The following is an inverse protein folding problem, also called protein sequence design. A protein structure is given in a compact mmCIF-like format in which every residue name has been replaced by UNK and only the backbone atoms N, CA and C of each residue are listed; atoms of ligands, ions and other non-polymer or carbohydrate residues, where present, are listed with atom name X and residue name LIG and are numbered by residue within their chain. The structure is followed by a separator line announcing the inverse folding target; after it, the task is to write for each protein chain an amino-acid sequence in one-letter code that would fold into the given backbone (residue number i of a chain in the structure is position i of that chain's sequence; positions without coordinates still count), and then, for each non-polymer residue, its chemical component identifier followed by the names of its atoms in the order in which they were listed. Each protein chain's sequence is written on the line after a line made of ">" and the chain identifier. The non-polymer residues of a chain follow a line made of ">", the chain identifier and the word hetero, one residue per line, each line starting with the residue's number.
data_IF_944255828067
#
_entry.id   IF_944255828067
#
_cell.length_a   1.000
_cell.length_b   1.000
_cell.length_c   1.000
_cell.angle_alpha   90.00
_cell.angle_beta   90.00
_cell.angle_gamma   90.00
#
_symmetry.space_group_name_H-M   'P 1'
#
loop_
_entity.id
_entity.type
_entity.pdbx_description
1 polymer ?
#
# COMPACT_ATOMS: atom_id res chain seq x y z
N UNK A 1 11.01 39.53 41.91
CA UNK A 1 11.32 38.46 41.89
C UNK A 1 10.43 37.41 41.18
N UNK A 2 10.04 37.52 39.73
CA UNK A 2 9.10 36.57 39.27
C UNK A 2 10.15 35.18 38.89
N UNK A 3 9.34 34.35 39.76
CA UNK A 3 9.41 33.08 38.93
C UNK A 3 9.00 32.54 37.78
N UNK A 4 10.26 32.82 36.39
CA UNK A 4 9.99 32.62 35.13
C UNK A 4 8.83 30.37 35.17
N UNK A 5 8.03 30.56 35.02
CA UNK A 5 7.49 29.03 35.11
C UNK A 5 8.12 29.04 33.71
N UNK A 6 8.89 27.66 33.83
CA UNK A 6 9.13 26.54 32.93
C UNK A 6 8.48 26.08 31.90
N UNK A 7 8.49 26.14 30.97
CA UNK A 7 7.38 25.88 29.35
C UNK A 7 6.97 24.67 30.57
N UNK A 8 5.82 24.28 30.56
CA UNK A 8 4.88 22.78 30.62
C UNK A 8 5.05 21.85 29.95
N UNK A 9 5.63 20.99 30.10
CA UNK A 9 6.11 19.88 29.23
C UNK A 9 4.59 19.45 28.54
N UNK A 10 5.03 19.77 27.00
CA UNK A 10 4.37 19.42 25.63
C UNK A 10 2.85 19.17 25.70
N UNK A 11 2.30 19.93 25.00
CA UNK A 11 1.03 20.17 24.52
C UNK A 11 0.63 18.42 23.54
N UNK A 12 0.35 17.73 24.95
CA UNK A 12 -0.19 16.63 24.24
C UNK A 12 -1.32 16.88 23.59
N UNK A 13 -0.66 16.18 21.84
CA UNK A 13 -1.97 16.59 20.85
C UNK A 13 -3.50 15.80 21.13
N UNK A 14 -3.74 16.56 21.45
CA UNK A 14 -5.43 16.05 21.91
C UNK A 14 -6.15 15.57 20.45
N UNK A 15 -5.42 15.20 19.20
CA UNK A 15 -5.65 15.14 17.81
C UNK A 15 -7.32 16.44 17.69
N UNK A 16 -7.87 16.17 16.46
CA UNK A 16 -8.86 16.99 16.23
C UNK A 16 -10.28 16.82 16.86
N UNK A 17 -10.90 17.97 17.45
CA UNK A 17 -12.36 17.53 18.06
C UNK A 17 -13.20 16.68 17.18
N UNK A 18 -14.06 16.37 18.28
CA UNK A 18 -15.01 14.78 17.56
C UNK A 18 -15.69 15.39 16.36
N UNK A 19 -16.42 15.67 16.27
CA UNK A 19 -17.20 16.45 14.87
C UNK A 19 -15.90 16.92 13.90
N UNK A 20 -14.82 17.47 14.13
CA UNK A 20 -14.04 17.53 12.46
C UNK A 20 -13.25 16.69 12.49
N UNK A 21 -12.91 16.05 13.41
CA UNK A 21 -12.21 14.60 13.12
C UNK A 21 -12.88 13.47 12.07
N UNK A 22 -14.12 13.51 12.25
CA UNK A 22 -15.32 12.03 11.81
C UNK A 22 -14.62 12.99 10.56
N UNK A 23 -15.11 14.55 9.97
CA UNK A 23 -15.20 14.74 8.43
C UNK A 23 -14.11 14.92 8.01
N UNK A 24 -13.00 15.27 8.84
CA UNK A 24 -11.81 14.75 8.29
C UNK A 24 -11.26 13.73 8.04
N UNK A 25 -11.52 12.51 8.64
CA UNK A 25 -11.35 10.68 8.36
C UNK A 25 -12.67 10.49 7.40
N UNK A 26 -13.26 10.89 6.93
CA UNK A 26 -14.07 10.72 5.82
C UNK A 26 -13.74 11.28 4.67
N UNK A 27 -13.06 12.82 4.64
CA UNK A 27 -12.90 13.29 3.57
C UNK A 27 -10.71 12.55 3.34
N UNK A 28 -10.40 12.23 4.17
CA UNK A 28 -9.01 11.11 3.96
C UNK A 28 -9.64 9.81 3.27
N UNK A 29 -10.56 8.84 3.69
CA UNK A 29 -11.10 8.13 3.52
C UNK A 29 -11.80 7.82 1.57
N UNK A 30 -12.33 9.28 1.99
CA UNK A 30 -12.82 9.28 0.37
C UNK A 30 -11.72 9.31 -0.98
N UNK A 31 -10.86 10.02 -0.38
CA UNK A 31 -9.47 10.65 -1.23
C UNK A 31 -8.99 9.25 -1.54
N UNK A 32 -8.74 8.07 -0.32
CA UNK A 32 -7.80 7.12 -0.56
C UNK A 32 -8.88 6.04 -1.32
N UNK A 33 -10.60 6.06 -1.16
CA UNK A 33 -11.62 5.07 -2.08
C UNK A 33 -11.21 5.54 -3.39
N UNK A 34 -10.97 6.45 -3.46
CA UNK A 34 -10.79 7.23 -4.84
C UNK A 34 -10.22 6.84 -5.91
N UNK A 35 -8.94 6.46 -5.14
CA UNK A 35 -7.47 6.48 -5.45
C UNK A 35 -7.33 4.78 -5.97
N UNK A 36 -8.31 3.89 -5.08
CA UNK A 36 -7.95 2.58 -5.31
C UNK A 36 -9.12 1.92 -6.14
N UNK A 37 -10.45 2.67 -6.09
CA UNK A 37 -11.67 2.58 -7.14
C UNK A 37 -11.36 2.44 -8.50
N UNK A 38 -10.46 3.69 -8.43
CA UNK A 38 -10.07 3.81 -9.95
C UNK A 38 -9.32 2.90 -10.77
N UNK A 39 -8.25 2.80 -9.67
CA UNK A 39 -6.94 1.35 -9.85
C UNK A 39 -8.19 -0.12 -10.54
N UNK A 40 -9.10 -0.11 -9.81
CA UNK A 40 -9.71 -1.53 -9.63
C UNK A 40 -10.72 -1.46 -10.51
N UNK A 41 -11.47 -0.69 -10.56
CA UNK A 41 -12.41 -0.42 -12.13
C UNK A 41 -12.02 -0.52 -13.24
N UNK A 42 -10.85 0.96 -13.50
CA UNK A 42 -10.31 0.48 -14.77
C UNK A 42 -9.52 -1.35 -15.34
N UNK A 43 -9.24 -2.06 -14.30
CA UNK A 43 -8.88 -3.55 -14.82
C UNK A 43 -9.86 -4.20 -15.68
N UNK A 44 -11.55 -3.68 -15.50
CA UNK A 44 -12.75 -4.26 -15.75
C UNK A 44 -12.92 -3.47 -17.35
N UNK A 45 -12.03 -2.74 -17.71
CA UNK A 45 -12.60 -1.70 -19.00
C UNK A 45 -11.53 -1.82 -20.02
N UNK A 46 -10.17 -2.57 -19.42
CA UNK A 46 -9.61 -3.02 -20.61
C UNK A 46 -9.56 -3.24 -21.47
N UNK A 47 -10.83 -4.43 -21.71
CA UNK A 47 -11.14 -4.91 -22.97
C UNK A 47 -11.86 -3.92 -24.08
N UNK A 48 -13.11 -3.21 -23.15
CA UNK A 48 -13.71 -1.84 -24.18
C UNK A 48 -12.58 -0.89 -24.89
N UNK A 49 -11.57 -0.63 -23.63
CA UNK A 49 -10.59 0.15 -24.21
C UNK A 49 -10.00 -0.32 -25.26
N UNK A 50 -9.31 -1.61 -25.26
CA UNK A 50 -8.54 -1.88 -26.70
C UNK A 50 -9.26 -1.91 -27.43
N UNK A 51 -10.53 -2.56 -27.92
CA UNK A 51 -11.37 -2.34 -28.78
C UNK A 51 -11.81 -0.87 -29.43
N UNK A 52 -12.32 0.19 -28.58
CA UNK A 52 -12.61 1.48 -29.09
C UNK A 52 -11.11 2.11 -29.68
N UNK A 53 -10.13 2.33 -28.78
CA UNK A 53 -8.84 2.65 -29.40
C UNK A 53 -7.34 2.24 -30.33
N UNK A 54 -8.40 1.02 -30.55
CA UNK A 54 -7.61 -0.32 -31.76
C UNK A 54 -6.30 -0.55 -30.85
N UNK A 55 -6.22 -0.67 -29.82
CA UNK A 55 -4.95 -1.16 -28.91
C UNK A 55 -4.83 -2.55 -29.45
N UNK A 56 -3.52 -2.71 -29.27
CA UNK A 56 -3.00 -4.36 -28.53
C UNK A 56 -3.62 -5.09 -27.15
N UNK A 57 -3.89 -6.35 -26.89
CA UNK A 57 -3.88 -6.48 -25.46
C UNK A 57 -2.15 -6.15 -24.54
N UNK A 58 -0.97 -6.43 -25.32
CA UNK A 58 -0.22 -5.71 -24.70
C UNK A 58 -0.47 -4.22 -24.47
N UNK A 59 -0.37 -3.42 -24.86
CA UNK A 59 -0.39 -2.16 -25.10
C UNK A 59 -1.57 -1.47 -23.98
N UNK A 60 -2.73 -1.87 -24.12
CA UNK A 60 -3.56 -1.69 -23.45
C UNK A 60 -3.18 -1.78 -21.69
N UNK A 61 -2.54 -2.74 -21.49
CA UNK A 61 -2.63 -2.93 -19.80
C UNK A 61 -1.66 -1.53 -19.80
N UNK A 62 -1.04 -1.43 -20.23
CA UNK A 62 0.13 -0.24 -19.89
C UNK A 62 -1.68 0.81 -19.39
N UNK A 63 -2.56 1.52 -19.44
CA UNK A 63 -3.50 1.93 -18.82
C UNK A 63 -3.01 1.71 -17.02
N UNK A 64 -2.99 0.60 -17.32
CA UNK A 64 -2.69 0.36 -15.57
C UNK A 64 -1.80 0.66 -14.77
N UNK A 65 -0.58 0.16 -15.76
CA UNK A 65 0.78 0.14 -15.41
C UNK A 65 1.48 0.97 -15.23
N UNK A 66 0.47 2.55 -15.95
CA UNK A 66 1.50 4.10 -16.29
C UNK A 66 0.80 4.17 -14.89
N UNK A 67 -0.20 4.18 -14.27
CA UNK A 67 -0.92 4.72 -13.24
C UNK A 67 -0.16 4.48 -11.79
N UNK A 68 -0.25 2.99 -11.50
CA UNK A 68 0.62 2.02 -10.57
C UNK A 68 2.00 2.66 -10.56
N UNK A 69 2.47 2.06 -11.56
CA UNK A 69 4.47 2.79 -11.94
C UNK A 69 4.03 3.74 -11.43
N UNK A 70 3.53 5.34 -12.00
CA UNK A 70 4.17 6.81 -11.53
C UNK A 70 2.99 6.55 -9.90
N UNK A 71 2.50 6.23 -9.55
CA UNK A 71 2.17 6.10 -8.06
C UNK A 71 3.23 5.48 -7.34
N UNK A 72 3.95 4.80 -7.45
CA UNK A 72 4.97 3.64 -6.68
C UNK A 72 6.23 4.64 -6.74
N UNK A 73 6.61 5.31 -7.87
CA UNK A 73 7.74 6.34 -8.05
C UNK A 73 7.60 7.21 -7.83
N UNK A 74 6.30 7.98 -7.32
CA UNK A 74 6.66 9.41 -6.66
C UNK A 74 5.83 8.95 -5.31
N UNK A 75 5.53 8.07 -4.52
CA UNK A 75 5.50 8.26 -2.74
C UNK A 75 6.62 9.01 -2.12
N UNK A 76 7.73 8.22 -2.10
CA UNK A 76 8.68 9.44 -1.69
C UNK A 76 8.72 10.70 -1.79
N UNK A 77 9.13 10.82 -3.03
CA UNK A 77 9.09 12.40 -3.10
C UNK A 77 7.87 13.02 -3.12
N UNK A 78 6.71 12.61 -3.04
CA UNK A 78 5.40 13.47 -3.43
C UNK A 78 5.26 13.27 -1.08
N UNK A 79 5.79 12.23 -0.60
CA UNK A 79 5.78 12.80 0.64
C UNK A 79 6.65 13.52 1.47
N UNK A 80 7.78 13.88 0.71
CA UNK A 80 9.11 15.04 1.23
C UNK A 80 8.24 16.11 0.78
N UNK A 81 7.90 16.32 -0.36
CA UNK A 81 6.98 17.64 -0.80
C UNK A 81 5.80 18.01 0.02
N UNK A 82 5.30 16.73 0.35
CA UNK A 82 4.18 17.20 1.83
C UNK A 82 4.43 18.22 2.87
N UNK A 83 6.07 17.19 3.34
CA UNK A 83 6.39 17.53 4.58
C UNK A 83 6.84 19.67 4.83
N UNK A 84 7.08 19.84 3.45
CA UNK A 84 7.57 21.13 2.89
C UNK A 84 6.25 21.88 2.39
N UNK A 85 5.14 21.95 1.66
CA UNK A 85 4.51 22.89 1.32
C UNK A 85 3.46 22.02 2.69
N UNK A 86 3.36 21.42 3.64
CA UNK A 86 2.30 21.10 3.98
C UNK A 86 0.89 20.20 3.49
N UNK A 87 0.74 19.26 4.21
CA UNK A 87 0.55 17.78 4.47
C UNK A 87 -1.54 18.36 3.35
N UNK A 88 -1.90 18.80 4.15
CA UNK A 88 -3.19 19.87 3.67
C UNK A 88 -3.48 20.51 2.51
N UNK A 89 -1.86 21.24 1.79
CA UNK A 89 -1.81 21.51 0.65
C UNK A 89 -1.38 20.91 -0.33
N UNK A 90 -0.60 19.31 -0.15
CA UNK A 90 -0.44 18.80 -1.21
C UNK A 90 -1.62 18.03 -1.25
N UNK A 91 -2.86 16.86 -0.38
CA UNK A 91 -4.05 16.76 -0.47
C UNK A 91 -4.70 17.44 -1.32
N UNK A 92 -4.50 18.68 -1.51
CA UNK A 92 -5.60 19.24 -1.94
C UNK A 92 -5.56 19.49 -3.87
N UNK A 93 -4.19 19.74 -3.95
CA UNK A 93 -3.79 19.64 -5.17
C UNK A 93 -3.62 18.93 -5.83
N UNK A 94 -3.17 17.13 -4.90
CA UNK A 94 -3.13 15.77 -5.53
C UNK A 94 -4.61 15.10 -6.24
N UNK A 95 -5.52 15.88 -5.29
CA UNK A 95 -6.90 15.71 -5.95
C UNK A 95 -7.44 16.83 -7.24
N UNK A 96 -7.11 17.51 -7.43
CA UNK A 96 -7.45 18.69 -8.28
C UNK A 96 -6.61 18.02 -9.61
N UNK A 97 -4.92 17.34 -9.54
CA UNK A 97 -4.24 16.77 -10.43
C UNK A 97 -5.37 15.33 -10.73
N UNK A 98 -5.79 14.72 -9.64
CA UNK A 98 -6.10 13.31 -10.01
C UNK A 98 -7.85 13.40 -10.93
N UNK A 99 -8.20 15.23 -10.34
CA UNK A 99 -9.63 15.00 -11.21
C UNK A 99 -9.63 15.40 -12.37
N UNK A 100 -8.31 16.65 -12.94
CA UNK A 100 -8.39 16.87 -13.96
C UNK A 100 -7.40 15.66 -14.95
N UNK A 101 -6.80 14.64 -14.36
CA UNK A 101 -5.91 13.62 -15.35
C UNK A 101 -7.59 12.68 -15.50
N UNK A 102 -8.67 12.83 -14.60
CA UNK A 102 -9.49 11.31 -14.66
C UNK A 102 -10.04 12.32 -16.08
N UNK A 103 -10.37 13.47 -16.10
CA UNK A 103 -11.31 14.43 -16.93
C UNK A 103 -10.19 14.31 -18.70
N UNK A 104 -8.91 14.27 -18.49
CA UNK A 104 -8.37 13.90 -19.88
C UNK A 104 -8.47 12.61 -20.05
N UNK A 105 -8.36 11.94 -19.10
CA UNK A 105 -8.43 10.01 -19.41
C UNK A 105 -9.88 9.88 -20.00
N UNK A 106 -10.89 10.74 -19.17
CA UNK A 106 -12.42 10.37 -19.88
C UNK A 106 -12.31 11.03 -21.43
N UNK A 107 -11.65 11.96 -22.24
CA UNK A 107 -11.55 12.43 -23.24
C UNK A 107 -10.25 12.12 -24.41
N UNK A 108 -9.55 10.95 -23.48
CA UNK A 108 -8.82 10.93 -24.63
C UNK A 108 -9.38 9.74 -25.68
N UNK A 109 -8.37 10.38 -26.88
CA UNK A 109 -8.73 9.81 -28.16
C UNK A 109 -7.82 8.85 -28.75
N UNK A 110 -6.78 8.44 -28.60
CA UNK A 110 -5.47 7.93 -28.30
C UNK A 110 -5.27 7.02 -27.41
N UNK A 111 -4.18 6.44 -27.26
CA UNK A 111 -3.35 4.94 -26.62
C UNK A 111 -2.39 6.20 -25.80
N UNK A 112 -1.62 7.04 -26.63
CA UNK A 112 -0.69 7.64 -25.98
C UNK A 112 -1.06 9.24 -25.12
N UNK A 113 -2.63 9.89 -25.58
CA UNK A 113 -3.44 10.95 -24.52
C UNK A 113 -3.79 10.38 -23.50
N UNK A 114 -4.05 8.78 -23.36
CA UNK A 114 -4.95 7.91 -22.55
C UNK A 114 -3.78 8.07 -21.40
N UNK A 115 -2.62 7.26 -21.70
CA UNK A 115 -1.43 6.80 -20.87
C UNK A 115 -1.04 8.16 -20.24
N UNK A 116 -0.58 9.33 -21.21
CA UNK A 116 -0.11 10.73 -20.14
C UNK A 116 -1.26 10.93 -19.60
N UNK A 117 -2.75 11.05 -19.71
CA UNK A 117 -3.61 11.23 -18.50
C UNK A 117 -2.73 10.47 -17.50
N UNK A 118 -3.02 8.80 -17.10
CA UNK A 118 -2.74 7.87 -16.55
C UNK A 118 -1.98 8.24 -16.17
N UNK A 119 -0.49 8.94 -16.15
CA UNK A 119 0.80 9.40 -15.29
C UNK A 119 0.57 10.03 -14.67
N UNK A 120 -0.37 11.46 -15.13
CA UNK A 120 -0.50 12.72 -14.19
C UNK A 120 -1.62 12.26 -13.19
N UNK A 121 -2.62 11.12 -13.32
CA UNK A 121 -3.38 10.63 -12.53
C UNK A 121 -2.51 10.05 -11.42
N UNK A 122 -1.71 9.21 -11.83
CA UNK A 122 -0.94 8.40 -10.67
C UNK A 122 -0.32 10.07 -9.70
N UNK A 123 0.66 10.65 -10.31
CA UNK A 123 1.37 11.71 -9.47
C UNK A 123 -0.17 12.15 -8.69
N UNK A 124 -1.45 12.49 -9.10
CA UNK A 124 -2.71 12.71 -8.09
C UNK A 124 -2.76 11.87 -6.78
N UNK A 125 -2.72 10.68 -7.04
CA UNK A 125 -2.95 8.99 -6.62
C UNK A 125 -2.07 8.87 -5.43
N UNK A 126 -0.45 9.42 -5.65
CA UNK A 126 0.36 9.20 -4.89
C UNK A 126 0.46 10.15 -4.00
N UNK A 127 0.23 11.18 -4.35
CA UNK A 127 0.26 12.72 -3.21
C UNK A 127 -1.16 12.08 -2.44
N UNK A 128 -2.47 11.73 -2.76
CA UNK A 128 -3.31 11.64 -1.90
C UNK A 128 -2.81 10.43 -0.83
N UNK A 129 -2.29 8.90 -1.50
CA UNK A 129 -2.04 7.54 -0.64
C UNK A 129 -0.58 7.74 0.18
N UNK A 130 0.20 8.72 -0.25
CA UNK A 130 1.28 9.09 1.04
C UNK A 130 0.88 9.87 1.72
N UNK A 131 0.21 10.52 2.22
CA UNK A 131 -0.27 11.48 3.16
C UNK A 131 -0.86 10.94 4.08
N UNK A 132 -1.85 9.46 4.21
CA UNK A 132 -2.68 9.52 4.97
C UNK A 132 -2.50 8.93 6.48
N UNK A 133 -1.07 8.18 6.46
CA UNK A 133 -0.54 8.01 7.65
C UNK A 133 -0.16 8.69 8.71
N UNK A 134 0.36 10.17 7.71
CA UNK A 134 0.43 11.27 8.04
C UNK A 134 -0.79 12.36 8.71
N UNK A 135 -1.99 12.27 7.95
CA UNK A 135 -2.37 12.99 8.39
C UNK A 135 -3.97 12.22 9.45
N UNK A 136 -3.32 10.75 9.38
CA UNK A 136 -4.15 10.09 10.53
C UNK A 136 -3.93 10.41 11.86
N UNK A 137 -2.14 10.36 11.92
CA UNK A 137 -1.57 10.72 13.10
C UNK A 137 -1.94 12.46 13.53
N UNK A 138 -2.10 13.16 12.30
CA UNK A 138 -2.47 14.58 13.30
C UNK A 138 -3.98 14.56 13.30
N UNK A 139 -5.05 13.74 12.97
CA UNK A 139 -6.27 13.85 13.21
C UNK A 139 -6.84 13.15 14.14
N UNK A 140 -6.21 12.07 14.85
CA UNK A 140 -6.43 11.32 16.17
C UNK A 140 -5.21 11.48 17.18
N UNK A 141 -6.01 11.88 18.77
CA UNK A 141 -5.28 11.95 19.30
C UNK A 141 -4.15 9.99 19.34
N UNK A 142 -3.45 10.17 19.99
CA UNK A 142 -2.17 9.14 20.68
C UNK A 142 -3.08 7.37 20.86
N UNK A 143 -3.65 7.64 21.61
CA UNK A 143 -5.00 6.84 22.40
C UNK A 143 -5.64 5.82 20.95
N UNK A 144 -6.13 6.38 19.85
CA UNK A 144 -7.34 6.65 19.06
C UNK A 144 -6.37 6.07 17.50
N UNK A 145 -5.05 6.61 17.12
CA UNK A 145 -4.38 6.02 16.13
C UNK A 145 -4.83 4.49 15.63
N UNK A 146 -4.59 4.06 16.14
CA UNK A 146 -4.95 2.58 15.36
C UNK A 146 -6.12 2.55 14.70
N UNK A 147 -7.63 3.05 15.68
CA UNK A 147 -9.28 3.34 14.50
C UNK A 147 -8.68 4.19 12.92
N UNK A 148 -7.88 5.38 13.16
CA UNK A 148 -7.37 5.83 11.95
C UNK A 148 -6.79 4.95 10.75
N UNK A 149 -6.13 4.26 11.57
CA UNK A 149 -5.43 3.02 10.76
C UNK A 149 -5.95 1.83 10.20
N UNK A 150 -7.18 1.58 11.10
CA UNK A 150 -7.90 0.38 10.77
C UNK A 150 -9.08 1.04 9.24
N UNK A 151 -9.29 2.45 9.67
CA UNK A 151 -10.01 2.56 8.26
C UNK A 151 -9.59 3.09 7.37
N UNK A 152 -8.26 3.09 7.35
CA UNK A 152 -7.24 2.83 5.90
C UNK A 152 -7.46 1.66 5.17
N UNK A 153 -7.55 0.29 6.32
CA UNK A 153 -7.68 -1.20 5.68
C UNK A 153 -8.55 -1.36 5.29
N UNK A 154 -9.81 -0.76 5.96
CA UNK A 154 -11.25 -1.17 5.85
C UNK A 154 -12.04 -0.28 3.87
N UNK A 155 -11.03 0.65 4.22
CA UNK A 155 -11.04 1.32 2.98
C UNK A 155 -10.40 0.97 1.45
N UNK A 156 -8.99 0.98 2.14
CA UNK A 156 -8.63 -0.49 0.95
C UNK A 156 -9.33 -1.48 0.50
N UNK A 157 -9.76 -2.48 1.38
CA UNK A 157 -9.90 -3.54 1.37
C UNK A 157 -11.61 -3.36 0.53
N UNK A 158 -12.40 -2.58 1.28
CA UNK A 158 -13.57 -2.53 0.39
C UNK A 158 -13.99 -1.99 -0.76
N UNK A 159 -12.75 -0.88 -1.20
CA UNK A 159 -12.78 -0.35 -2.36
C UNK A 159 -11.90 -1.61 -3.35
N UNK A 160 -11.03 -2.29 -2.73
CA UNK A 160 -10.89 -3.17 -3.85
C UNK A 160 -11.83 -4.80 -4.30
N UNK A 161 -12.81 -4.55 -3.41
CA UNK A 161 -13.96 -5.67 -3.63
C UNK A 161 -15.22 -4.90 -4.15
N UNK A 162 -15.35 -4.18 -3.85
CA UNK A 162 -16.55 -3.49 -5.09
C UNK A 162 -15.96 -2.89 -5.89
N UNK A 163 -14.89 -1.81 -6.20
CA UNK A 163 -14.40 -1.44 -7.48
C UNK A 163 -14.65 -2.32 -8.62
N UNK A 164 -13.83 -3.63 -9.02
CA UNK A 164 -15.10 -4.04 -10.11
C UNK A 164 -16.22 -4.09 -10.65
N UNK A 165 -17.04 -4.43 -9.22
CA UNK A 165 -17.94 -4.52 -9.53
C UNK A 165 -19.19 -3.16 -10.22
N UNK A 166 -18.65 -1.95 -9.58
CA UNK A 166 -18.84 -0.83 -10.08
C UNK A 166 -18.84 -0.62 -11.40
N UNK A 167 -17.33 -0.77 -11.70
CA UNK A 167 -16.64 -0.99 -13.27
C UNK A 167 -17.62 -1.67 -14.00
N UNK A 168 -18.06 -2.88 -13.91
CA UNK A 168 -19.13 -3.26 -14.84
C UNK A 168 -20.36 -3.44 -14.32
N UNK A 169 -21.14 -2.31 -13.32
CA UNK A 169 -22.28 -1.86 -13.35
C UNK A 169 -22.20 -0.74 -14.43
N UNK A 170 -20.91 0.19 -14.88
CA UNK A 170 -21.34 1.37 -15.35
C UNK A 170 -20.84 1.02 -16.81
N UNK A 171 -20.04 -0.01 -17.09
CA UNK A 171 -19.81 -0.38 -18.28
C UNK A 171 -21.07 -1.47 -18.79
N UNK A 172 -21.96 -1.54 -18.30
CA UNK A 172 -23.25 -2.45 -18.64
C UNK A 172 -24.63 -1.53 -19.13
N UNK A 173 -23.79 0.04 -18.56
CA UNK A 173 -24.94 0.87 -19.44
C UNK A 173 -24.25 2.14 -20.37
N UNK A 174 -23.21 2.11 -19.58
CA UNK A 174 -22.35 3.38 -20.82
C UNK A 174 -21.12 2.80 -21.39
N UNK A 175 -20.25 3.48 -21.62
CA UNK A 175 -18.92 3.37 -22.28
C UNK A 175 -18.07 3.60 -20.91
N UNK A 176 -16.24 3.27 -21.66
CA UNK A 176 -15.17 3.18 -20.57
C UNK A 176 -15.22 4.53 -20.03
N UNK A 177 -15.35 5.68 -20.66
CA UNK A 177 -14.64 6.79 -20.50
C UNK A 177 -15.61 7.13 -19.05
N UNK A 178 -16.96 6.58 -18.88
CA UNK A 178 -17.54 6.63 -17.74
C UNK A 178 -16.96 6.31 -16.05
N UNK A 179 -16.01 5.73 -16.62
CA UNK A 179 -15.01 4.88 -15.10
C UNK A 179 -14.43 6.23 -14.60
N UNK A 180 -13.81 6.61 -15.92
CA UNK A 180 -13.24 8.04 -15.24
C UNK A 180 -13.91 9.47 -14.70
N UNK A 181 -15.03 9.53 -15.20
CA UNK A 181 -15.74 10.40 -15.57
C UNK A 181 -16.43 10.13 -13.89
N UNK A 182 -16.45 8.80 -13.23
CA UNK A 182 -17.02 8.80 -11.76
C UNK A 182 -16.40 9.16 -10.83
N UNK A 183 -14.84 9.29 -11.65
CA UNK A 183 -13.96 10.34 -10.05
C UNK A 183 -14.09 11.58 -10.13
N UNK A 184 -14.79 12.65 -10.81
CA UNK A 184 -15.50 13.68 -10.90
C UNK A 184 -15.74 14.06 -9.60
N UNK A 185 -17.41 13.32 -9.50
CA UNK A 185 -17.98 14.02 -8.67
C UNK A 185 -17.82 13.86 -7.29
N UNK A 186 -16.81 11.99 -7.03
CA UNK A 186 -16.35 11.79 -6.02
C UNK A 186 -15.19 12.70 -5.51
N UNK A 187 -14.54 13.08 -6.12
CA UNK A 187 -13.17 13.97 -6.27
C UNK A 187 -13.67 15.42 -5.66
N UNK A 188 -14.37 16.04 -6.31
CA UNK A 188 -15.18 17.31 -5.72
C UNK A 188 -15.84 17.42 -4.71
N UNK A 189 -16.85 15.96 -4.11
CA UNK A 189 -17.37 16.14 -2.78
C UNK A 189 -16.22 15.67 -1.80
N UNK A 190 -14.85 14.91 -2.10
CA UNK A 190 -13.60 14.99 -1.10
C UNK A 190 -13.44 16.25 -1.01
N UNK A 191 -13.25 17.15 -1.85
CA UNK A 191 -12.47 18.61 -1.96
C UNK A 191 -13.14 19.23 -0.97
N UNK A 192 -14.42 19.18 -0.43
CA UNK A 192 -15.12 20.03 0.05
C UNK A 192 -14.96 19.64 1.58
N UNK A 193 -14.37 18.48 1.96
CA UNK A 193 -14.04 18.03 2.35
C UNK A 193 -12.66 18.23 3.54
N UNK A 194 -11.72 19.09 2.26
CA UNK A 194 -10.48 19.01 2.63
C UNK A 194 -9.96 20.43 3.92
N UNK A 195 -10.72 20.93 3.73
CA UNK A 195 -11.32 22.39 4.88
C UNK A 195 -11.35 22.38 6.11
N UNK A 196 -11.56 20.39 6.31
CA UNK A 196 -11.35 19.96 8.13
C UNK A 196 -10.05 19.48 8.02
N UNK A 197 -9.01 19.05 7.44
CA UNK A 197 -7.91 19.00 7.39
C UNK A 197 -7.09 19.75 8.22
N UNK A 198 -6.22 19.25 9.21
CA UNK A 198 -5.10 20.01 10.23
C UNK A 198 -4.08 20.74 8.73
N UNK A 199 -3.98 21.78 10.03
CA UNK A 199 -2.71 22.48 9.46
C UNK A 199 -1.62 21.94 10.13
N UNK A 200 -0.06 20.67 9.96
CA UNK A 200 1.08 20.72 10.32
C UNK A 200 1.69 21.84 9.94
N UNK A 201 2.97 22.08 10.98
CA UNK A 201 4.14 22.49 10.88
C UNK A 201 4.76 22.23 9.73
N UNK A 202 5.45 22.51 8.85
CA UNK A 202 6.36 22.46 7.83
C UNK A 202 8.22 22.47 8.14
N UNK A 203 8.43 21.33 7.69
CA UNK A 203 9.98 21.69 7.40
C UNK A 203 10.28 22.62 6.64
N UNK A 204 11.48 23.45 7.26
CA UNK A 204 12.02 24.40 6.82
C UNK A 204 12.82 24.22 5.24
N UNK A 205 13.14 22.75 5.51
CA UNK A 205 14.69 22.49 5.02
C UNK A 205 14.58 22.20 3.58
N UNK A 206 15.69 22.38 2.30
CA UNK A 206 15.48 22.63 0.78
C UNK A 206 15.02 21.17 0.15
N UNK A 207 14.23 20.85 -0.58
CA UNK A 207 13.65 19.95 -1.66
C UNK A 207 15.16 19.42 -2.69
N UNK A 208 15.23 17.92 -2.14
CA UNK A 208 16.48 17.33 -3.06
C UNK A 208 16.00 17.00 -3.76
N UNK A 209 15.57 17.75 -5.32
CA UNK A 209 15.15 17.01 -6.48
C UNK A 209 16.21 15.76 -7.05
N UNK A 210 17.51 15.97 -6.96
CA UNK A 210 18.28 14.96 -7.14
C UNK A 210 18.12 13.55 -6.80
N UNK A 211 18.37 13.57 -5.12
CA UNK A 211 17.78 12.46 -4.30
C UNK A 211 16.02 11.92 -4.96
N UNK A 212 15.16 12.96 -5.50
CA UNK A 212 13.94 12.60 -5.97
C UNK A 212 14.48 11.56 -7.09
N UNK A 213 14.64 12.25 -8.16
CA UNK A 213 14.96 11.71 -9.61
C UNK A 213 15.62 10.56 -9.28
N UNK A 214 16.88 10.24 -8.39
CA UNK A 214 17.58 8.87 -7.95
C UNK A 214 16.79 7.86 -7.43
N UNK A 215 15.42 8.16 -6.81
CA UNK A 215 14.81 7.35 -5.74
C UNK A 215 13.49 6.84 -7.11
N UNK A 216 12.83 8.05 -7.99
CA UNK A 216 12.03 7.79 -9.28
C UNK A 216 12.59 6.37 -10.10
N UNK A 217 13.78 6.42 -10.41
CA UNK A 217 14.48 5.95 -11.16
C UNK A 217 14.56 4.98 -10.72
N UNK A 218 15.40 4.52 -9.43
CA UNK A 218 15.36 3.36 -8.86
C UNK A 218 14.62 2.31 -8.86
N UNK A 219 12.81 3.04 -8.54
CA UNK A 219 11.57 2.35 -8.31
C UNK A 219 11.48 1.54 -9.81
N UNK A 220 11.72 2.49 -10.70
CA UNK A 220 11.42 2.51 -11.96
C UNK A 220 12.12 1.01 -13.20
N UNK A 221 13.75 1.27 -12.44
CA UNK A 221 14.82 0.38 -12.89
C UNK A 221 13.75 -1.16 -12.08
N UNK A 222 13.53 -1.04 -10.81
CA UNK A 222 13.37 -2.54 -10.42
C UNK A 222 11.78 -2.90 -10.67
N UNK A 223 10.71 -2.06 -11.01
CA UNK A 223 9.98 -2.46 -11.63
C UNK A 223 10.00 -3.38 -13.15
N UNK A 224 10.24 -2.35 -13.63
CA UNK A 224 10.58 -2.90 -15.11
C UNK A 224 11.59 -3.63 -15.36
N UNK A 225 12.60 -3.82 -14.48
CA UNK A 225 13.50 -5.43 -14.33
C UNK A 225 13.20 -6.34 -14.30
N UNK A 226 11.71 -6.46 -12.69
CA UNK A 226 11.13 -7.68 -12.64
C UNK A 226 10.46 -7.89 -14.03
N UNK A 227 9.80 -6.69 -14.46
CA UNK A 227 8.69 -7.37 -15.48
C UNK A 227 9.01 -8.11 -16.62
N UNK A 228 10.44 -7.50 -17.00
CA UNK A 228 11.42 -7.91 -18.12
C UNK A 228 11.62 -9.59 -17.62
N UNK A 229 11.81 -9.99 -16.66
CA UNK A 229 12.25 -11.19 -16.33
C UNK A 229 11.13 -12.40 -16.96
N UNK A 230 10.24 -11.95 -17.67
CA UNK A 230 9.37 -13.18 -18.06
C UNK A 230 9.57 -13.28 -19.40
N UNK A 231 10.28 -11.97 -20.00
CA UNK A 231 10.42 -11.72 -21.57
C UNK A 231 12.08 -11.72 -21.50
N UNK A 232 12.66 -11.36 -20.94
CA UNK A 232 14.07 -10.80 -21.68
C UNK A 232 14.86 -11.03 -19.99
N UNK A 233 15.81 -11.91 -19.74
CA UNK A 233 16.44 -12.42 -18.88
C UNK A 233 17.84 -11.44 -18.65
N UNK A 234 18.52 -11.11 -19.58
CA UNK A 234 19.44 -10.14 -19.92
C UNK A 234 19.26 -8.86 -19.47
N UNK A 235 18.04 -8.22 -20.14
CA UNK A 235 17.43 -7.10 -19.78
C UNK A 235 17.27 -7.03 -18.58
N UNK A 236 16.35 -7.83 -17.70
CA UNK A 236 15.92 -8.03 -16.38
C UNK A 236 17.32 -7.40 -15.63
N UNK A 237 18.58 -8.34 -15.83
CA UNK A 237 19.94 -8.61 -14.92
C UNK A 237 20.08 -6.82 -14.93
N UNK A 238 20.49 -6.37 -16.47
CA UNK A 238 20.80 -5.31 -16.52
C UNK A 238 19.95 -3.96 -15.61
N UNK A 239 18.46 -4.21 -15.91
CA UNK A 239 17.74 -3.11 -15.12
C UNK A 239 18.01 -2.94 -13.34
N UNK A 240 17.97 -4.67 -13.26
CA UNK A 240 18.02 -4.82 -11.72
C UNK A 240 19.35 -4.04 -11.23
N UNK A 241 20.40 -4.16 -12.03
CA UNK A 241 21.73 -4.31 -11.26
C UNK A 241 21.50 -2.35 -11.32
N UNK A 242 21.43 -1.89 -11.82
CA UNK A 242 21.16 -0.14 -12.26
C UNK A 242 20.67 0.06 -11.19
N UNK A 243 18.84 -0.70 -11.08
CA UNK A 243 18.60 -0.46 -9.77
C UNK A 243 18.86 -0.30 -8.34
N UNK A 244 19.76 -1.45 -8.35
CA UNK A 244 20.52 -1.65 -6.98
C UNK A 244 21.52 -0.23 -6.82
N UNK A 245 22.57 -0.68 -7.79
CA UNK A 245 23.59 0.90 -7.87
C UNK A 245 23.05 2.24 -7.50
N UNK A 246 22.06 2.83 -8.51
CA UNK A 246 21.73 4.04 -8.63
C UNK A 246 20.48 4.17 -6.84
N UNK A 247 20.08 3.03 -6.62
CA UNK A 247 19.43 3.19 -4.77
C UNK A 247 20.46 2.98 -3.89
N UNK A 248 21.57 2.42 -4.23
CA UNK A 248 22.96 2.56 -3.18
C UNK A 248 23.40 3.74 -2.58
N UNK A 249 23.58 4.51 -4.35
CA UNK A 249 24.10 5.67 -4.59
C UNK A 249 22.74 6.91 -3.78
N UNK A 250 21.40 6.92 -3.82
CA UNK A 250 20.15 7.33 -2.87
C UNK A 250 20.47 7.06 -1.81
N UNK A 251 20.73 6.15 -1.17
CA UNK A 251 20.76 5.89 0.41
C UNK A 251 22.13 6.32 0.82
N UNK A 252 23.29 6.34 0.25
CA UNK A 252 24.24 7.22 0.51
C UNK A 252 24.82 8.73 0.37
N UNK A 253 23.80 9.34 -0.02
CA UNK A 253 23.47 10.45 -0.64
C UNK A 253 22.45 10.99 0.44
N UNK A 254 21.19 10.26 0.95
CA UNK A 254 20.26 10.46 2.28
C UNK A 254 20.89 10.42 3.45
N UNK A 255 21.92 9.83 3.03
CA UNK A 255 22.99 9.38 5.40
C UNK A 255 23.46 10.63 5.31
N UNK A 256 23.66 11.25 4.47
CA UNK A 256 24.75 12.97 4.75
C UNK A 256 23.77 13.97 4.82
N UNK A 257 22.57 13.76 4.82
CA UNK A 257 21.37 14.93 4.76
C UNK A 257 20.78 15.02 6.51
N UNK A 258 20.25 16.32 6.96
CA UNK A 258 19.59 16.36 7.79
C UNK A 258 18.20 16.10 8.01
N UNK A 259 17.46 16.49 6.82
CA UNK A 259 16.09 15.92 6.15
C UNK A 259 15.91 14.75 5.17
N UNK A 260 16.63 14.03 5.18
CA UNK A 260 16.84 13.27 3.78
C UNK A 260 15.45 12.87 3.33
N UNK A 261 15.66 12.51 2.35
CA UNK A 261 14.07 12.16 1.30
C UNK A 261 13.73 10.25 1.57
N UNK A 262 14.71 9.63 1.33
CA UNK A 262 15.01 8.57 2.09
C UNK A 262 15.08 8.62 3.28
N UNK A 263 14.17 8.35 4.44
CA UNK A 263 14.48 8.63 5.75
C UNK A 263 15.11 7.46 6.65
N UNK A 264 16.82 7.40 6.16
CA UNK A 264 17.70 6.32 6.98
C UNK A 264 17.58 6.58 8.39
N UNK A 265 17.65 8.08 8.62
CA UNK A 265 17.83 8.46 10.15
C UNK A 265 16.70 7.30 11.16
N UNK A 266 15.68 7.14 10.54
CA UNK A 266 14.41 6.10 11.04
C UNK A 266 14.63 4.98 11.47
N UNK A 267 15.96 4.25 10.74
CA UNK A 267 16.34 3.23 10.69
C UNK A 267 16.99 3.07 11.97
N UNK A 268 17.70 3.84 12.64
CA UNK A 268 17.99 3.92 14.08
C UNK A 268 17.17 3.75 15.07
N UNK A 269 16.11 3.74 14.88
CA UNK A 269 15.11 3.67 15.99
C UNK A 269 14.85 2.43 15.71
N UNK A 270 15.14 1.07 17.08
CA UNK A 270 14.69 -0.30 16.82
C UNK A 270 13.21 -0.47 16.42
N UNK A 271 12.21 0.09 16.81
CA UNK A 271 10.68 -0.26 16.56
C UNK A 271 10.61 -0.18 15.44
N UNK A 272 11.35 0.73 14.56
CA UNK A 272 10.98 0.71 12.88
C UNK A 272 11.27 0.11 12.54
N UNK A 273 12.96 -0.75 12.44
CA UNK A 273 13.60 -1.85 11.90
C UNK A 273 12.85 -2.86 12.39
N UNK A 274 12.21 -3.03 13.11
CA UNK A 274 11.62 -4.50 13.69
C UNK A 274 10.33 -4.31 12.74
N UNK A 275 9.31 -3.02 12.42
CA UNK A 275 8.26 -3.34 12.05
C UNK A 275 8.17 -3.03 10.77
N UNK A 276 9.57 -2.63 10.17
CA UNK A 276 9.63 -2.37 8.41
C UNK A 276 10.09 -4.33 8.00
N UNK A 277 10.91 -4.69 8.68
CA UNK A 277 11.39 -5.89 8.63
C UNK A 277 10.15 -6.72 8.62
N UNK A 278 9.25 -7.05 9.49
CA UNK A 278 8.03 -7.67 9.11
C UNK A 278 6.75 -7.30 7.78
N UNK A 279 6.91 -5.87 8.07
CA UNK A 279 6.05 -5.60 7.13
C UNK A 279 6.74 -6.11 5.48
N UNK A 280 8.18 -6.17 5.12
CA UNK A 280 8.87 -6.56 3.98
C UNK A 280 8.38 -7.87 3.95
N UNK A 281 8.38 -8.84 4.97
CA UNK A 281 8.08 -10.23 5.09
C UNK A 281 6.71 -10.46 5.11
N UNK A 282 5.82 -9.65 5.32
CA UNK A 282 4.01 -9.98 5.02
C UNK A 282 4.14 -9.70 4.02
N UNK A 283 4.43 -8.19 3.23
CA UNK A 283 4.09 -8.00 1.71
C UNK A 283 4.84 -8.76 0.60
N UNK A 284 6.04 -9.55 0.81
CA UNK A 284 6.61 -10.47 0.37
C UNK A 284 5.03 -11.88 0.35
N UNK A 285 5.44 -12.41 1.01
CA UNK A 285 3.85 -13.52 1.52
C UNK A 285 2.87 -13.21 0.65
N UNK A 286 2.60 -11.69 1.06
CA UNK A 286 1.12 -11.44 -0.14
C UNK A 286 1.38 -11.23 -1.30
N UNK A 287 2.21 -10.93 -2.15
CA UNK A 287 2.48 -11.14 -3.59
C UNK A 287 2.76 -12.43 -4.03
N UNK A 288 3.60 -13.35 -3.49
CA UNK A 288 3.96 -14.78 -3.17
C UNK A 288 2.36 -15.28 -3.51
N UNK A 289 1.87 -15.42 -2.71
CA UNK A 289 0.11 -15.85 -2.50
C UNK A 289 -0.60 -15.36 -3.91
N UNK A 290 -0.48 -14.11 -4.42
CA UNK A 290 -1.46 -13.26 -5.33
C UNK A 290 -0.82 -13.85 -6.39
N UNK A 291 0.51 -14.07 -6.63
CA UNK A 291 0.81 -14.82 -8.28
C UNK A 291 0.69 -16.37 -8.42
N UNK A 292 1.33 -16.91 -6.76
CA UNK A 292 0.98 -18.08 -7.14
C UNK A 292 -0.46 -18.90 -6.95
N UNK A 293 -1.40 -18.66 -6.14
CA UNK A 293 -2.55 -18.74 -5.92
C UNK A 293 -3.57 -19.16 -7.31
N UNK A 294 -3.80 -18.25 -8.00
CA UNK A 294 -4.16 -18.48 -9.05
C UNK A 294 -3.67 -19.59 -9.93
N UNK A 295 -2.58 -20.03 -10.16
CA UNK A 295 -2.02 -20.73 -10.81
C UNK A 295 -2.10 -22.76 -9.90
N UNK A 296 -1.84 -22.14 -9.26
CA UNK A 296 -2.18 -23.69 -8.44
C UNK A 296 -3.52 -23.76 -8.18
N UNK A 297 -4.71 -22.98 -7.97
CA UNK A 297 -6.12 -23.13 -8.03
C UNK A 297 -6.73 -23.96 -9.47
N UNK A 298 -6.06 -23.04 -10.54
CA UNK A 298 -6.49 -23.82 -12.08
C UNK A 298 -5.41 -24.72 -12.52
N UNK A 299 -4.23 -25.07 -12.06
CA UNK A 299 -3.58 -26.32 -13.02
C UNK A 299 -3.71 -27.13 -11.63
N UNK A 300 -3.09 -27.04 -10.81
CA UNK A 300 -3.34 -27.71 -9.39
C UNK A 300 -4.43 -28.69 -8.82
N UNK A 301 -5.29 -27.94 -8.39
CA UNK A 301 -6.77 -28.09 -8.41
C UNK A 301 -7.68 -27.97 -9.69
N UNK A 302 -7.39 -27.84 -10.48
CA UNK A 302 -8.38 -27.86 -12.13
C UNK A 302 -9.56 -27.18 -11.41
N UNK A 303 -9.46 -25.70 -11.00
CA UNK A 303 -10.71 -24.72 -10.41
C UNK A 303 -11.21 -24.04 -12.12
N UNK A 304 -12.43 -23.78 -11.98
CA UNK A 304 -12.70 -22.75 -13.50
C UNK A 304 -12.42 -21.80 -13.07
N UNK A 305 -11.91 -20.64 -13.92
CA UNK A 305 -11.72 -19.72 -14.00
C UNK A 305 -12.19 -18.54 -13.00
N UNK A 306 -14.10 -18.73 -13.30
CA UNK A 306 -15.03 -17.90 -12.08
C UNK A 306 -14.47 -18.23 -10.51
N UNK A 307 -14.34 -19.50 -10.41
CA UNK A 307 -14.65 -19.72 -9.15
C UNK A 307 -12.77 -18.97 -8.72
N UNK A 308 -12.33 -19.40 -9.12
CA UNK A 308 -10.40 -18.76 -8.77
C UNK A 308 -10.81 -17.83 -8.27
N UNK A 309 -11.57 -16.60 -9.76
CA UNK A 309 -11.44 -14.91 -8.86
C UNK A 309 -12.55 -15.23 -7.36
N UNK A 310 -13.65 -16.06 -7.41
CA UNK A 310 -14.54 -15.72 -6.06
C UNK A 310 -13.15 -16.54 -4.98
N UNK A 311 -12.60 -17.52 -4.92
CA UNK A 311 -11.55 -18.07 -3.61
C UNK A 311 -10.75 -17.03 -3.52
N UNK A 312 -10.22 -15.98 -4.66
CA UNK A 312 -9.16 -14.55 -4.06
C UNK A 312 -9.65 -13.83 -3.61
N UNK A 313 -11.40 -13.37 -3.88
CA UNK A 313 -11.75 -12.47 -2.81
C UNK A 313 -12.12 -12.69 -1.82
N UNK A 314 -11.40 -14.16 -1.14
CA UNK A 314 -11.64 -14.66 0.43
C UNK A 314 -10.38 -13.59 1.07
N UNK A 315 -9.38 -13.10 0.51
CA UNK A 315 -8.18 -12.39 0.64
C UNK A 315 -8.58 -10.85 1.34
N UNK A 316 -9.57 -10.24 0.70
CA UNK A 316 -9.98 -8.79 0.83
C UNK A 316 -11.18 -8.76 1.68
N UNK A 317 -12.10 -9.73 1.44
CA UNK A 317 -13.28 -10.01 2.64
C UNK A 317 -12.49 -10.31 3.94
N UNK A 318 -11.61 -11.03 4.02
CA UNK A 318 -11.14 -11.39 5.53
C UNK A 318 -10.28 -10.14 6.22
N UNK A 319 -9.34 -9.51 5.43
CA UNK A 319 -8.71 -8.28 5.71
C UNK A 319 -9.79 -7.23 6.05
N UNK A 320 -10.64 -7.37 5.56
CA UNK A 320 -11.89 -5.78 5.61
C UNK A 320 -12.86 -6.37 7.22
N UNK A 321 -13.00 -7.42 7.18
CA UNK A 321 -13.82 -7.74 8.20
C UNK A 321 -12.70 -7.70 9.41
N UNK A 322 -11.52 -7.66 9.54
CA UNK A 322 -10.65 -8.10 11.02
C UNK A 322 -10.18 -5.91 10.96
N UNK A 323 -10.45 -5.32 9.54
CA UNK A 323 -10.04 -4.15 9.76
C UNK A 323 -10.91 -3.13 10.93
N UNK A 324 -12.00 -3.24 11.24
CA UNK A 324 -12.75 -3.06 12.27
C UNK A 324 -12.02 -3.12 13.62
N UNK A 325 -12.31 -4.30 13.63
CA UNK A 325 -11.17 -5.07 15.41
C UNK A 325 -9.79 -4.24 15.53
N UNK A 326 -9.40 -4.90 14.93
CA UNK A 326 -7.51 -4.62 14.79
C UNK A 326 -7.25 -3.02 14.65
N UNK A 327 -7.98 -2.11 14.68
CA UNK A 327 -7.59 -0.85 15.27
C UNK A 327 -7.61 -1.09 16.43
N UNK A 328 -9.19 -0.87 16.66
CA UNK A 328 -9.37 -0.66 18.63
C UNK A 328 -8.41 -1.77 18.90
N UNK A 329 -7.85 -2.82 19.18
CA UNK A 329 -7.33 -3.74 19.70
C UNK A 329 -5.69 -3.12 19.46
N UNK A 330 -5.08 -2.69 18.92
CA UNK A 330 -3.70 -2.20 18.81
C UNK A 330 -4.12 -1.00 19.94
N UNK A 331 -4.61 -0.35 19.93
CA UNK A 331 -4.84 0.58 20.91
C UNK A 331 -4.72 0.17 22.46
N UNK A 332 -4.93 -1.11 22.68
CA UNK A 332 -5.03 -1.67 24.21
C UNK A 332 -4.24 -2.59 24.34
N UNK A 333 -3.60 -3.64 23.24
CA UNK A 333 -3.10 -4.65 23.46
C UNK A 333 -1.34 -4.34 23.17
N UNK A 334 -0.34 -4.83 23.43
CA UNK A 334 1.10 -5.10 22.61
C UNK A 334 1.20 -5.42 21.36
N UNK A 335 1.34 -4.45 20.94
CA UNK A 335 1.48 -4.89 19.17
C UNK A 335 2.15 -5.96 18.35
N UNK A 336 3.93 -6.22 18.80
CA UNK A 336 4.12 -7.33 18.89
C UNK A 336 3.15 -8.95 18.66
N UNK A 337 2.28 -8.87 19.81
CA UNK A 337 2.08 -10.26 19.91
C UNK A 337 0.49 -9.70 18.61
N UNK A 338 0.20 -8.45 18.47
CA UNK A 338 -1.08 -8.46 17.52
C UNK A 338 -0.74 -8.90 16.27
N UNK A 339 0.34 -8.22 15.89
CA UNK A 339 1.39 -8.49 14.65
C UNK A 339 1.74 -10.00 14.43
N UNK A 340 1.96 -10.52 15.66
CA UNK A 340 2.61 -11.80 15.77
C UNK A 340 1.86 -12.86 15.31
N UNK A 341 0.81 -12.97 15.72
CA UNK A 341 -1.01 -13.28 15.70
C UNK A 341 -1.33 -13.63 14.16
N UNK A 342 -1.37 -12.11 13.90
CA UNK A 342 -2.00 -11.56 12.63
C UNK A 342 -0.94 -12.67 11.63
N UNK A 343 0.50 -12.02 11.45
CA UNK A 343 1.43 -13.38 10.63
C UNK A 343 1.18 -14.64 10.62
N UNK A 344 0.60 -15.55 11.93
CA UNK A 344 0.41 -16.51 12.07
C UNK A 344 -0.92 -17.36 11.45
N UNK A 345 -1.98 -16.35 11.77
CA UNK A 345 -2.83 -16.62 11.50
C UNK A 345 -2.67 -16.67 9.68
N UNK A 346 -1.97 -15.53 8.94
CA UNK A 346 -1.80 -15.63 7.25
C UNK A 346 -1.39 -16.97 7.12
N UNK A 347 0.10 -17.68 7.86
CA UNK A 347 0.54 -18.74 7.40
C UNK A 347 0.04 -19.93 7.62
N UNK A 348 -1.38 -19.88 8.49
CA UNK A 348 -2.26 -20.79 8.77
C UNK A 348 -3.21 -20.50 7.49
N UNK A 349 -3.68 -20.17 7.64
CA UNK A 349 -4.57 -19.62 6.13
C UNK A 349 -3.98 -20.44 4.90
N UNK A 350 -2.92 -19.69 4.94
CA UNK A 350 -2.39 -20.56 3.30
C UNK A 350 -1.26 -22.09 3.93
N UNK A 351 -1.34 -22.15 4.59
CA UNK A 351 -0.69 -24.23 5.10
C UNK A 351 -2.02 -24.63 4.89
N UNK A 352 -3.32 -24.29 5.37
CA UNK A 352 -4.45 -25.28 5.11
C UNK A 352 -4.58 -24.77 3.35
N UNK A 353 -4.52 -23.97 2.81
CA UNK A 353 -4.91 -24.22 1.44
C UNK A 353 -4.07 -25.36 0.76
N UNK A 354 -2.69 -25.17 0.96
CA UNK A 354 -1.71 -26.61 0.84
C UNK A 354 -2.18 -27.74 1.11
N UNK A 355 -2.23 -27.83 1.97
CA UNK A 355 -2.72 -29.36 2.39
C UNK A 355 -3.99 -30.03 2.54
N UNK A 356 -4.94 -28.68 1.74
CA UNK A 356 -5.95 -29.78 1.53
C UNK A 356 -6.37 -30.94 0.54
N UNK A 357 -6.97 -31.78 0.56
CA UNK A 357 -6.95 -32.63 -0.28
C UNK A 357 -7.34 -31.85 -1.81
N UNK A 358 -6.71 -32.24 -3.07
CA UNK A 358 -7.58 -31.79 -4.29
C UNK A 358 -9.63 -31.84 -4.63
N UNK A 359 -9.70 -32.73 -3.80
CA UNK A 359 -11.17 -32.98 -3.61
C UNK A 359 -12.03 -31.87 -2.80
N UNK A 360 -11.28 -31.16 -1.91
CA UNK A 360 -11.31 -30.08 -0.89
C UNK A 360 -12.32 -29.05 -1.35
N UNK A 361 -13.84 -28.79 -1.07
CA UNK A 361 -15.18 -27.97 -1.34
C UNK A 361 -14.27 -26.48 -1.35
N UNK A 362 -14.92 -25.66 -1.82
CA UNK A 362 -14.43 -24.10 -2.65
C UNK A 362 -14.60 -23.51 -1.37
N UNK A 363 -15.53 -23.92 -0.29
CA UNK A 363 -16.37 -22.94 0.39
C UNK A 363 -15.01 -23.13 1.48
N UNK A 364 -14.18 -24.78 1.94
CA UNK A 364 -12.96 -24.79 2.57
C UNK A 364 -12.00 -23.70 2.06
N UNK A 365 -11.82 -23.75 0.97
CA UNK A 365 -10.66 -23.08 0.12
C UNK A 365 -11.28 -21.43 0.33
N UNK A 366 -12.01 -21.34 0.04
CA UNK A 366 -12.62 -20.06 0.34
C UNK A 366 -12.47 -19.42 2.06
N UNK A 367 -12.85 -20.45 2.85
CA UNK A 367 -12.50 -19.59 3.93
C UNK A 367 -10.96 -19.85 4.78
N UNK A 368 -10.11 -21.07 4.58
CA UNK A 368 -8.76 -20.37 4.62
C UNK A 368 -7.89 -19.32 4.02
N UNK A 369 -8.40 -18.95 2.62
CA UNK A 369 -8.23 -17.79 2.10
C UNK A 369 -8.91 -16.66 3.08
N UNK A 370 -10.00 -16.66 3.67
CA UNK A 370 -10.61 -15.23 4.59
C UNK A 370 -10.10 -15.65 5.85
N UNK A 371 -9.34 -16.68 6.37
CA UNK A 371 -8.39 -16.63 7.58
C UNK A 371 -7.38 -16.07 7.04
N UNK A 372 -6.74 -16.49 5.91
CA UNK A 372 -5.62 -15.57 5.40
C UNK A 372 -5.34 -14.37 5.55
N UNK A 373 -6.48 -13.56 5.40
CA UNK A 373 -6.40 -12.46 4.55
C UNK A 373 -7.11 -11.98 5.86
N UNK A 374 -7.66 -12.08 7.12
CA UNK A 374 -7.94 -11.66 8.30
C UNK A 374 -6.31 -11.77 9.25
N UNK A 375 -5.70 -12.85 9.20
CA UNK A 375 -3.95 -12.58 9.14
C UNK A 375 -3.71 -11.30 8.81
N UNK A 376 -3.38 -10.99 7.56
CA UNK A 376 -2.88 -9.77 7.04
C UNK A 376 -3.46 -8.90 7.70
N UNK A 377 -4.90 -8.62 7.73
CA UNK A 377 -5.43 -7.65 8.23
C UNK A 377 -5.30 -6.91 9.30
N UNK A 378 -5.27 -8.02 10.52
CA UNK A 378 -4.69 -7.84 11.85
C UNK A 378 -3.12 -8.05 12.04
N UNK A 379 -2.30 -8.22 11.40
CA UNK A 379 -0.75 -7.75 11.11
C UNK A 379 -0.52 -6.16 10.62
N UNK A 380 -1.29 -5.83 9.99
CA UNK A 380 -0.79 -4.61 9.02
C UNK A 380 -1.70 -3.53 10.14
N UNK A 381 -2.63 -3.90 10.59
CA UNK A 381 -2.99 -2.33 11.27
C UNK A 381 -2.09 -2.28 12.82
N UNK A 382 -1.72 -2.91 13.64
CA UNK A 382 -0.98 -2.43 14.86
C UNK A 382 0.64 -1.84 14.63
N UNK A 383 1.27 -2.89 13.56
CA UNK A 383 2.38 -2.84 12.86
C UNK A 383 3.00 -1.25 12.19
N UNK A 384 1.51 -1.13 11.21
CA UNK A 384 1.67 0.87 10.78
C UNK A 384 1.50 1.34 12.28
N UNK A 385 0.81 1.09 13.15
CA UNK A 385 0.46 2.05 14.37
C UNK A 385 1.68 2.16 14.91
N UNK A 386 2.67 1.32 14.89
CA UNK A 386 4.06 1.74 15.76
C UNK A 386 4.95 2.48 14.69
N UNK A 387 4.74 2.28 13.30
CA UNK A 387 5.81 2.68 12.37
C UNK A 387 5.53 4.17 12.95
N UNK A 388 3.89 4.61 12.11
CA UNK A 388 3.86 5.95 12.77
C UNK A 388 4.20 6.29 14.09
N UNK A 389 3.70 6.05 15.10
CA UNK A 389 4.04 6.08 16.57
C UNK A 389 5.20 6.37 17.01
N UNK A 390 6.44 5.66 16.30
CA UNK A 390 7.75 5.69 16.68
C UNK A 390 8.77 6.95 16.43
N UNK A 391 8.35 7.64 14.84
CA UNK A 391 8.95 8.67 14.55
C UNK A 391 8.74 10.10 14.75
N UNK A 392 8.98 11.14 15.20
CA UNK A 392 8.87 12.77 14.93
C UNK A 392 7.26 12.99 14.31
N UNK A 393 6.83 14.03 15.24
CA UNK A 393 5.94 14.38 14.42
C UNK A 393 5.98 14.97 12.88
N UNK A 394 6.76 15.35 12.77
CA UNK A 394 7.63 16.35 11.90
C UNK A 394 7.93 15.83 10.19
N UNK A 395 8.17 13.95 10.86
CA UNK A 395 8.73 12.93 10.24
C UNK A 395 7.49 12.02 9.47
N UNK A 396 6.67 12.43 10.16
CA UNK A 396 4.92 11.69 9.95
C UNK A 396 5.10 11.65 8.11
N UNK A 397 5.09 12.10 7.32
CA UNK A 397 5.45 11.83 5.89
C UNK A 397 6.64 11.22 5.42
N UNK A 398 7.73 11.19 5.87
CA UNK A 398 8.52 10.54 5.86
C UNK A 398 8.14 9.10 6.29
N UNK A 399 7.78 8.89 7.40
CA UNK A 399 6.77 7.08 7.57
C UNK A 399 6.40 6.76 6.57
N UNK A 400 5.13 7.77 6.34
CA UNK A 400 4.25 7.02 4.72
C UNK A 400 5.15 6.72 4.06
N UNK A 401 5.80 7.44 3.34
CA UNK A 401 6.48 7.23 2.52
C UNK A 401 7.91 6.13 2.32
N UNK A 402 8.24 6.20 3.79
CA UNK A 402 9.03 4.93 3.54
C UNK A 402 8.15 3.16 3.72
N UNK A 403 7.13 3.27 4.53
CA UNK A 403 6.15 2.23 4.20
C UNK A 403 5.54 2.01 2.73
N UNK A 404 4.88 2.96 2.12
CA UNK A 404 4.75 2.48 0.89
C UNK A 404 6.16 2.01 -0.02
N UNK A 405 6.86 2.44 0.23
CA UNK A 405 8.19 2.05 -0.52
C UNK A 405 9.00 0.44 0.15
N UNK A 406 8.61 0.41 1.20
CA UNK A 406 8.80 -1.03 1.75
C UNK A 406 7.83 -2.12 1.13
N UNK A 407 6.27 -1.32 0.87
CA UNK A 407 5.20 -2.25 0.50
C UNK A 407 5.84 -2.72 -0.73
N UNK A 408 5.82 -1.82 -1.70
CA UNK A 408 6.16 -1.85 -3.37
C UNK A 408 7.33 -2.80 -3.71
N UNK A 409 8.73 -2.62 -2.91
CA UNK A 409 9.80 -2.94 -2.86
C UNK A 409 9.35 -4.59 -2.95
N UNK A 410 8.69 -4.88 -1.56
CA UNK A 410 8.71 -5.89 -0.63
C UNK A 410 7.66 -6.86 -2.32
N UNK A 411 6.86 -6.47 -2.61
CA UNK A 411 5.65 -7.31 -3.01
C UNK A 411 6.37 -7.11 -4.49
N UNK A 412 7.83 -6.40 -5.05
CA UNK A 412 8.27 -6.74 -6.22
C UNK A 412 9.00 -8.00 -5.76
N UNK A 413 9.88 -7.79 -4.86
CA UNK A 413 10.37 -8.78 -4.89
C UNK A 413 10.02 -10.28 -4.44
N UNK A 414 8.79 -10.49 -3.52
CA UNK A 414 8.09 -11.46 -3.33
C UNK A 414 7.64 -12.11 -5.33
N UNK A 415 7.45 -11.06 -6.06
CA UNK A 415 6.94 -11.73 -7.07
C UNK A 415 8.26 -12.36 -7.96
N UNK A 416 9.27 -11.66 -7.91
CA UNK A 416 10.63 -12.21 -8.58
C UNK A 416 10.73 -13.43 -7.83
N UNK A 417 10.79 -14.05 -6.36
CA UNK A 417 10.98 -15.21 -6.16
C UNK A 417 9.92 -16.24 -7.02
N UNK A 418 8.56 -16.07 -6.74
CA UNK A 418 7.75 -16.89 -7.37
C UNK A 418 7.93 -17.13 -9.31
N UNK A 419 8.63 -15.74 -9.53
CA UNK A 419 9.10 -16.43 -11.06
C UNK A 419 10.01 -16.83 -11.24
N UNK A 420 11.17 -16.82 -10.36
CA UNK A 420 12.35 -17.73 -10.13
C UNK A 420 11.91 -19.27 -9.86
N UNK A 421 10.90 -19.52 -9.08
CA UNK A 421 10.49 -20.52 -9.21
C UNK A 421 9.52 -21.61 -9.69
N UNK A 422 9.00 -20.44 -10.73
CA UNK A 422 7.85 -21.40 -12.46
C UNK A 422 9.05 -21.38 -12.66
N UNK A 423 10.26 -20.75 -13.11
CA UNK A 423 11.47 -21.27 -14.20
C UNK A 423 12.37 -22.21 -13.65
N UNK A 424 12.41 -22.68 -12.70
CA UNK A 424 12.93 -24.10 -12.33
C UNK A 424 12.13 -25.30 -12.96
N UNK A 425 10.97 -25.29 -13.45
CA UNK A 425 10.68 -25.76 -14.21
C UNK A 425 10.02 -27.05 -13.38
N UNK A 426 9.97 -26.70 -12.01
CA UNK A 426 9.34 -28.15 -11.11
C UNK A 426 7.92 -28.25 -10.97
N UNK A 427 7.52 -29.52 -11.48
CA UNK A 427 6.08 -29.51 -11.95
C UNK A 427 4.82 -28.92 -10.71
N UNK A 428 5.50 -28.86 -9.47
CA UNK A 428 4.68 -28.29 -8.40
C UNK A 428 5.35 -27.10 -8.40
N UNK A 429 5.61 -26.21 -9.20
CA UNK A 429 5.68 -24.81 -8.85
C UNK A 429 4.31 -23.81 -8.66
N UNK A 430 3.31 -23.67 -8.25
CA UNK A 430 2.53 -22.99 -7.62
C UNK A 430 2.11 -23.25 -6.25
N UNK A 431 2.88 -24.63 -6.15
CA UNK A 431 2.79 -24.87 -4.73
C UNK A 431 3.93 -24.70 -3.89
N UNK A 432 4.90 -24.62 -4.56
CA UNK A 432 6.17 -23.96 -4.11
C UNK A 432 6.12 -22.61 -4.15
N UNK A 433 5.48 -21.90 -4.35
CA UNK A 433 5.02 -20.09 -4.56
C UNK A 433 4.43 -20.29 -3.40
N UNK A 434 3.83 -20.94 -3.15
CA UNK A 434 2.62 -20.67 -1.68
C UNK A 434 3.59 -21.19 -0.62
N UNK A 435 4.25 -22.34 -0.85
CA UNK A 435 5.12 -23.08 0.34
C UNK A 435 6.38 -21.34 0.99
N UNK A 436 6.30 -20.61 -0.74
CA UNK A 436 7.68 -19.61 -0.33
C UNK A 436 6.51 -18.39 0.70
N UNK A 437 4.98 -18.88 0.30
CA UNK A 437 4.45 -17.27 0.82
C UNK A 437 4.18 -17.86 2.30
N UNK A 438 4.16 -18.96 2.84
CA UNK A 438 4.52 -19.12 4.00
C UNK A 438 5.61 -18.90 4.45
N UNK A 439 6.48 -19.46 4.08
CA UNK A 439 8.35 -18.79 5.10
C UNK A 439 8.48 -17.36 5.02
N UNK A 440 7.77 -16.66 4.21
CA UNK A 440 7.79 -15.11 4.62
C UNK A 440 7.03 -14.62 5.74
N UNK A 441 5.66 -15.46 5.81
CA UNK A 441 4.81 -15.26 6.78
C UNK A 441 5.42 -15.66 8.69
N UNK A 442 5.90 -16.84 8.20
CA UNK A 442 6.64 -17.00 8.94
C UNK A 442 8.01 -17.04 9.86
N UNK A 443 8.56 -16.03 8.76
CA UNK A 443 9.73 -14.90 9.27
C UNK A 443 9.26 -13.45 9.51
N UNK A 444 8.04 -13.30 9.30
CA UNK A 444 7.05 -12.07 9.54
C UNK A 444 6.89 -12.82 11.18
N UNK A 445 6.19 -14.25 11.78
CA UNK A 445 6.10 -14.04 13.14
C UNK A 445 7.65 -14.26 13.73
N UNK A 446 8.45 -14.31 13.11
CA UNK A 446 9.96 -14.67 13.94
C UNK A 446 10.52 -13.24 14.61
N UNK A 447 10.12 -12.09 13.82
CA UNK A 447 10.38 -10.78 13.62
C UNK A 447 9.78 -10.19 15.15
N UNK A 448 7.97 -10.45 15.10
CA UNK A 448 7.52 -9.67 15.58
C UNK A 448 7.46 -10.75 17.32
N UNK A 449 8.03 -12.06 17.36
CA UNK A 449 8.68 -12.92 18.32
C UNK A 449 9.63 -11.99 18.90
N UNK A 450 10.52 -11.91 18.21
CA UNK A 450 11.92 -11.34 18.73
C UNK A 450 12.14 -9.48 19.00
N UNK A 451 10.89 -9.06 18.32
CA UNK A 451 10.56 -7.47 18.84
C UNK A 451 9.78 -8.11 20.15
N UNK A 452 8.97 -8.94 20.65
CA UNK A 452 8.64 -8.78 21.43
C UNK A 452 9.37 -9.29 22.94
N UNK A 453 10.94 -9.56 22.68
CA UNK A 453 11.59 -9.83 23.65
C UNK A 453 12.66 -8.66 23.84
N UNK A 454 13.23 -8.12 23.22
CA UNK A 454 13.90 -6.71 23.29
C UNK A 454 12.57 -5.73 23.15
N UNK A 455 11.47 -5.71 23.58
CA UNK A 455 10.59 -4.52 23.95
C UNK A 455 11.33 -4.47 25.92
N UNK A 456 11.79 -3.20 25.94
CA UNK A 456 12.29 -2.90 27.35
C UNK A 456 11.00 -3.20 28.13
N UNK A 457 10.88 -4.21 28.79
CA UNK A 457 9.82 -4.22 29.87
C UNK A 457 9.39 -3.05 31.02
N UNK A 458 8.68 -2.58 30.58
CA UNK A 458 8.52 -1.13 31.44
C UNK A 458 7.90 -1.89 32.85
N UNK A 459 9.19 -1.31 34.22
CA UNK A 459 8.55 -1.71 35.33
C UNK A 459 7.43 -1.34 35.25
N UNK A 460 6.22 -2.43 35.82
CA UNK A 460 5.14 -2.48 36.10
C UNK A 460 5.40 -3.81 37.39
N UNK A 461 6.16 -2.67 38.39
CA UNK A 461 6.58 -3.01 40.00
C UNK A 461 6.11 -1.55 40.21
N UNK A 462 5.87 -1.14 40.96
CA UNK A 462 5.75 -0.05 41.89
C UNK A 462 4.49 0.46 42.27
#
# INVERSE_FOLDING_TARGET
>A
MTEAQAPRAADAHEGLPTARRRKAALALAAGLALAVLDATMTNVALPSIAQDLKASDSAVVWVVNAYTLTVAMTLLPMSAIGERIGFKRLFYYGLWTFILASLGSALASSMPVLLGARIFQGLGGSAIMCLFGALVRNIYPPHLIGRGIGLNAMTVAVSSVIGPSIGAFILSFTTWEWIFLFNLPVGILTMLGVRYLPDVPRISASYDWFAAALSMTTIALLILGIDALSTNFLLAVVLLSASFVIGWALVRRSAQQTAPLVPVDLFRIPAMRFALAASASTFCAQMATMVSLPFYLQVTLNRPQMAVGVLMAGWPVGAALIAAIAGPLSDRFPVAILSGLGAAAMAIGLGLVVVMPTSASDAWLFTAMVLAGIGFGFFQTPNNRVMLGSAPRNRAGAVGGLQATTRVFSQTFGAAIVAVVFSLGFGSGPMLGLCVAIGFALIAVGVNTLRYFQAPRSRADG
#
